data_IF_940929736836
#
_entry.id   IF_940929736836
#
_cell.length_a   1.000
_cell.length_b   1.000
_cell.length_c   1.000
_cell.angle_alpha   90.00
_cell.angle_beta   90.00
_cell.angle_gamma   90.00
#
_symmetry.space_group_name_H-M   'P 1'
#
loop_
_entity.id
_entity.type
_entity.pdbx_description
1 polymer ?
#
# COMPACT_ATOMS: atom_id res chain seq x y z
N UNK A 1 17.26 -1.53 -6.59
CA UNK A 1 16.68 -0.19 -5.92
C UNK A 1 16.90 -0.10 -4.11
N UNK A 2 17.08 0.74 -3.74
CA UNK A 2 17.17 0.73 -2.13
C UNK A 2 16.15 1.88 -1.37
N UNK A 3 15.27 1.57 -0.61
CA UNK A 3 14.35 2.57 -0.26
C UNK A 3 15.04 3.65 0.76
N UNK A 4 14.69 5.29 0.71
CA UNK A 4 15.40 6.30 1.07
C UNK A 4 15.23 6.22 2.73
N UNK A 5 14.13 5.59 3.09
CA UNK A 5 13.93 6.23 4.40
C UNK A 5 13.91 4.36 5.59
N UNK A 6 13.65 3.15 4.61
CA UNK A 6 13.83 2.01 5.81
C UNK A 6 15.05 1.22 5.39
N UNK A 7 15.80 1.55 4.16
CA UNK A 7 16.78 0.63 3.62
C UNK A 7 16.67 -0.61 2.92
N UNK A 8 15.05 -0.82 3.36
CA UNK A 8 14.73 -2.36 1.87
C UNK A 8 14.74 -2.17 0.57
N UNK A 9 15.46 -3.37 0.21
CA UNK A 9 15.77 -3.53 -0.68
C UNK A 9 14.72 -4.72 -2.03
N UNK A 10 14.11 -4.93 -0.90
CA UNK A 10 12.55 -5.83 -1.58
C UNK A 10 11.26 -4.91 -1.01
N UNK A 11 10.54 -5.29 -2.16
CA UNK A 11 9.35 -4.47 -1.72
C UNK A 11 8.72 -4.87 -2.77
N UNK A 12 7.28 -5.41 -2.52
CA UNK A 12 6.28 -5.39 -3.91
C UNK A 12 5.85 -4.27 -4.96
N UNK A 13 6.50 -3.15 -4.48
CA UNK A 13 5.92 -2.07 -5.52
C UNK A 13 6.70 -1.26 -4.97
N UNK A 14 7.57 -0.20 -5.68
CA UNK A 14 8.91 0.76 -5.34
C UNK A 14 7.40 2.05 -5.72
N UNK A 15 7.56 3.32 -4.84
CA UNK A 15 7.36 4.71 -5.52
C UNK A 15 8.02 5.69 -4.96
N UNK A 16 7.59 6.56 -5.76
CA UNK A 16 8.25 7.69 -5.76
C UNK A 16 7.75 8.88 -5.16
N UNK A 17 8.73 9.93 -3.93
CA UNK A 17 7.76 10.69 -3.64
C UNK A 17 7.84 12.14 -4.28
N UNK A 18 7.06 12.97 -3.94
CA UNK A 18 7.42 14.78 -4.73
C UNK A 18 8.94 15.08 -5.03
N UNK A 19 9.61 15.01 -4.43
CA UNK A 19 10.79 15.03 -4.82
C UNK A 19 11.78 14.26 -5.58
N UNK A 20 11.18 13.24 -5.71
CA UNK A 20 11.29 12.10 -6.57
C UNK A 20 12.12 10.91 -5.81
N UNK A 21 12.08 10.35 -4.29
CA UNK A 21 12.89 9.86 -3.72
C UNK A 21 12.34 8.22 -3.43
N UNK A 22 13.19 7.70 -3.89
CA UNK A 22 12.42 6.03 -4.16
C UNK A 22 12.69 5.53 -2.45
N UNK A 23 10.78 5.39 -2.36
CA UNK A 23 10.71 4.56 -1.43
C UNK A 23 10.07 3.14 -1.61
N UNK A 24 9.85 2.60 -0.74
CA UNK A 24 9.22 0.74 -0.46
C UNK A 24 7.82 1.38 -0.60
N UNK A 25 6.57 0.49 -0.51
CA UNK A 25 5.47 0.77 -0.64
C UNK A 25 4.85 0.98 0.54
N UNK A 26 5.17 0.45 1.59
CA UNK A 26 5.19 0.64 3.08
C UNK A 26 5.47 2.49 3.05
N UNK A 27 6.32 2.51 3.15
CA UNK A 27 6.69 4.37 3.69
C UNK A 27 6.48 5.46 2.93
N UNK A 28 6.04 4.57 1.46
CA UNK A 28 4.95 5.75 0.57
C UNK A 28 3.70 5.77 0.77
N UNK A 29 3.44 4.96 1.44
CA UNK A 29 2.20 4.61 2.16
C UNK A 29 1.42 5.30 2.95
N UNK A 30 2.95 5.25 4.12
CA UNK A 30 2.67 5.37 5.37
C UNK A 30 3.16 7.66 5.15
N UNK A 31 4.14 7.91 4.61
CA UNK A 31 4.28 8.86 4.31
C UNK A 31 2.57 9.60 3.78
N UNK A 32 2.34 9.39 2.79
CA UNK A 32 1.06 10.35 2.10
C UNK A 32 -0.36 9.96 3.04
N UNK A 33 -0.39 9.02 3.99
CA UNK A 33 -1.48 8.92 4.97
C UNK A 33 -1.56 9.54 5.99
N UNK A 34 0.11 9.59 6.46
CA UNK A 34 0.07 10.41 7.57
C UNK A 34 1.00 12.09 7.92
N UNK A 35 1.75 12.36 6.86
CA UNK A 35 1.99 13.31 6.55
C UNK A 35 3.69 13.35 7.11
N UNK A 36 4.41 11.94 7.56
CA UNK A 36 5.52 12.28 8.42
C UNK A 36 6.34 10.48 7.89
N UNK A 37 7.50 10.40 7.76
CA UNK A 37 7.95 9.41 8.12
C UNK A 37 7.49 8.24 8.80
N UNK A 38 7.84 7.00 7.95
CA UNK A 38 7.72 5.54 8.84
C UNK A 38 8.71 5.19 9.72
N UNK A 39 8.06 5.22 11.05
CA UNK A 39 9.09 4.70 11.92
C UNK A 39 9.86 3.31 11.94
N UNK A 40 11.26 3.47 12.25
CA UNK A 40 11.81 2.19 11.97
C UNK A 40 11.93 1.13 12.48
N UNK A 41 11.00 1.15 13.52
CA UNK A 41 10.42 0.29 14.61
C UNK A 41 9.03 -0.29 14.22
N UNK A 42 8.71 -0.07 12.91
CA UNK A 42 7.65 -0.97 12.49
C UNK A 42 8.15 -1.78 11.06
N UNK A 43 9.16 -1.92 10.92
CA UNK A 43 10.42 -2.33 9.97
C UNK A 43 9.66 -3.93 10.18
N UNK A 44 9.27 -4.80 9.62
CA UNK A 44 9.48 -5.97 9.74
C UNK A 44 10.09 -6.76 8.24
N UNK A 45 11.06 -7.54 8.80
CA UNK A 45 11.94 -8.14 7.45
C UNK A 45 11.63 -9.09 6.62
N UNK A 46 10.42 -9.48 6.95
CA UNK A 46 9.19 -10.56 6.85
C UNK A 46 8.35 -10.23 5.48
N UNK A 47 8.21 -10.43 4.36
CA UNK A 47 7.37 -9.79 3.56
C UNK A 47 6.14 -10.94 3.63
N UNK A 48 5.27 -10.76 4.34
CA UNK A 48 4.33 -11.62 4.14
C UNK A 48 2.96 -11.72 2.75
N UNK A 49 2.83 -12.34 2.39
CA UNK A 49 1.97 -12.88 0.79
C UNK A 49 0.85 -12.60 1.69
N UNK A 50 -0.70 -11.90 1.01
CA UNK A 50 -2.21 -11.95 1.20
C UNK A 50 -2.35 -12.80 0.23
N UNK A 51 -3.52 -13.48 0.47
CA UNK A 51 -4.33 -14.50 -0.16
C UNK A 51 -4.96 -13.53 -1.20
N UNK A 52 -4.58 -13.15 -2.23
CA UNK A 52 -5.24 -11.92 -3.14
C UNK A 52 -6.54 -13.31 -3.82
N UNK A 53 -8.01 -13.20 -3.49
CA UNK A 53 -9.07 -13.77 -4.16
C UNK A 53 -8.87 -13.28 -6.00
N UNK A 54 -8.26 -13.78 -6.18
CA UNK A 54 -8.65 -13.89 -7.97
C UNK A 54 -9.65 -13.94 -8.59
N UNK A 55 -10.30 -12.45 -8.49
CA UNK A 55 -11.45 -11.96 -9.02
C UNK A 55 -10.77 -12.63 -11.25
N UNK A 56 -11.76 -13.36 -11.08
CA UNK A 56 -11.52 -13.55 -12.64
C UNK A 56 -12.48 -12.84 -13.43
N UNK A 57 -11.55 -11.94 -15.02
CA UNK A 57 -11.80 -11.20 -16.06
C UNK A 57 -13.69 -10.97 -15.78
N UNK A 58 -13.93 -9.44 -15.92
CA UNK A 58 -15.20 -9.16 -16.85
C UNK A 58 -15.71 -7.92 -16.77
N UNK A 59 -15.34 -6.79 -17.64
CA UNK A 59 -15.64 -5.56 -17.41
C UNK A 59 -15.96 -4.76 -16.15
N UNK A 60 -15.43 -3.29 -16.88
CA UNK A 60 -15.52 -2.27 -15.99
C UNK A 60 -16.94 -1.85 -15.94
N UNK A 61 -17.60 -1.39 -14.98
CA UNK A 61 -18.68 -0.67 -14.66
C UNK A 61 -18.78 -0.67 -13.28
N UNK A 62 -18.43 0.31 -12.66
CA UNK A 62 -19.16 0.85 -11.00
C UNK A 62 -20.64 0.90 -11.28
N UNK A 63 -21.14 0.52 -10.24
CA UNK A 63 -21.46 1.61 -9.04
C UNK A 63 -21.38 0.81 -7.97
N UNK A 64 -21.49 1.93 -6.70
CA UNK A 64 -22.15 0.93 -5.28
C UNK A 64 -21.26 1.54 -4.00
N UNK A 65 -22.14 3.29 -3.84
CA UNK A 65 -22.22 3.69 -2.61
C UNK A 65 -23.30 2.30 -1.72
N UNK A 66 -22.55 2.84 -0.34
CA UNK A 66 -23.41 2.42 0.52
C UNK A 66 -24.73 2.72 0.28
N UNK A 67 -25.72 1.94 0.73
CA UNK A 67 -27.14 2.25 1.42
C UNK A 67 -27.62 0.90 1.93
N UNK A 68 -27.21 1.46 3.29
CA UNK A 68 -28.37 0.84 4.40
C UNK A 68 -29.54 -0.01 3.73
N UNK A 69 -30.08 -0.75 3.96
CA UNK A 69 -31.40 -1.04 5.25
C UNK A 69 -31.55 -2.59 5.49
N UNK A 70 -31.36 -3.16 6.85
CA UNK A 70 -32.13 -4.02 7.24
C UNK A 70 -33.89 -4.33 6.95
N UNK A 71 -34.38 -5.22 7.17
CA UNK A 71 -35.45 -5.27 8.03
C UNK A 71 -35.38 -6.95 9.02
N UNK A 72 -36.23 -6.76 9.91
CA UNK A 72 -37.02 -7.55 10.80
C UNK A 72 -37.01 -9.07 10.39
#
# INVERSE_FOLDING_TARGET
PICRNCKTQTTPLWRRDETGQVLCNACGLFLKLHGRPRPISLKTDTIKSRNRIKQQNGNATGPGSNKSSSPN
#
